data_IF_597403650702
#
_entry.id   IF_597403650702
#
_cell.length_a   1.000
_cell.length_b   1.000
_cell.length_c   1.000
_cell.angle_alpha   90.00
_cell.angle_beta   90.00
_cell.angle_gamma   90.00
#
_symmetry.space_group_name_H-M   'P 1'
#
loop_
_entity.id
_entity.type
_entity.pdbx_description
1 polymer ?
#
# COMPACT_ATOMS: atom_id res chain seq x y z
N UNK A 1 -4.00 -5.97 22.31
CA UNK A 1 -3.52 -4.64 21.42
C UNK A 1 -4.36 -4.26 20.30
N UNK A 2 -5.29 -3.77 20.26
CA UNK A 2 -6.51 -3.50 19.22
C UNK A 2 -5.85 -3.38 17.19
N UNK A 3 -6.43 -4.47 16.99
CA UNK A 3 -6.03 -4.78 15.70
C UNK A 3 -5.90 -3.86 14.22
N UNK A 4 -6.72 -2.73 15.07
CA UNK A 4 -7.19 -1.25 13.99
C UNK A 4 -5.60 -0.43 13.75
N UNK A 5 -4.54 -0.63 14.22
CA UNK A 5 -3.70 0.41 14.36
C UNK A 5 -2.37 0.47 13.60
N UNK A 6 -2.39 -0.60 12.53
CA UNK A 6 -1.54 -1.27 11.92
C UNK A 6 -1.41 -1.22 10.44
N UNK A 7 -2.32 -0.20 9.80
CA UNK A 7 -2.12 0.46 8.60
C UNK A 7 -2.37 1.82 8.29
N UNK A 8 -1.83 2.49 7.14
CA UNK A 8 -1.66 3.67 7.03
C UNK A 8 -3.25 4.03 6.11
N UNK A 9 -4.26 4.21 6.86
CA UNK A 9 -5.33 4.42 5.88
C UNK A 9 -5.23 5.96 5.08
N UNK A 10 -5.18 5.99 3.64
CA UNK A 10 -5.94 7.08 3.25
C UNK A 10 -7.47 7.30 3.04
N UNK A 11 -8.10 8.07 3.94
CA UNK A 11 -9.43 8.11 3.69
C UNK A 11 -9.60 9.63 2.89
N UNK A 12 -10.71 9.83 2.39
CA UNK A 12 -11.44 10.71 2.00
C UNK A 12 -11.36 12.01 2.42
N UNK A 13 -10.97 11.99 3.89
CA UNK A 13 -10.99 13.69 4.59
C UNK A 13 -9.21 14.15 4.51
N UNK A 14 -8.70 12.95 4.43
CA UNK A 14 -6.94 13.54 4.53
C UNK A 14 -6.39 13.62 2.98
N UNK A 15 -6.21 15.00 2.66
CA UNK A 15 -4.99 15.24 1.73
C UNK A 15 -3.84 13.77 2.02
N UNK A 16 -3.95 13.12 1.53
CA UNK A 16 -2.45 12.10 1.41
C UNK A 16 -1.16 13.43 1.44
N UNK A 17 -1.21 14.37 2.42
CA UNK A 17 0.32 14.41 2.39
C UNK A 17 1.29 13.65 2.79
N UNK A 18 1.80 13.33 1.53
CA UNK A 18 3.17 12.24 1.26
C UNK A 18 3.82 13.39 1.13
N UNK A 19 4.21 13.65 2.41
CA UNK A 19 5.24 14.67 2.69
C UNK A 19 6.48 14.04 2.49
N UNK A 20 7.13 13.92 1.54
CA UNK A 20 8.92 13.51 1.51
C UNK A 20 9.49 14.67 1.31
N UNK A 21 11.34 14.31 1.62
CA UNK A 21 12.36 15.13 1.84
C UNK A 21 13.08 15.13 0.41
N UNK A 22 12.83 14.24 -0.50
CA UNK A 22 13.23 14.26 -2.01
C UNK A 22 13.12 12.91 -2.86
N UNK A 23 12.55 12.61 -4.30
CA UNK A 23 12.25 11.70 -4.37
C UNK A 23 10.99 10.68 -5.05
N UNK A 24 11.28 9.93 -5.81
CA UNK A 24 10.24 8.35 -5.20
C UNK A 24 9.84 8.01 -4.17
N UNK A 25 8.41 8.30 -3.77
CA UNK A 25 7.71 7.00 -2.45
C UNK A 25 8.07 5.77 -2.40
N UNK A 26 8.54 5.17 -2.12
CA UNK A 26 8.49 3.72 -2.05
C UNK A 26 7.48 3.35 -1.17
N UNK A 27 6.14 2.69 -1.55
CA UNK A 27 4.69 2.47 -0.72
C UNK A 27 3.89 1.04 -1.44
N UNK A 28 3.62 0.12 -0.44
CA UNK A 28 2.49 -0.65 -1.41
C UNK A 28 1.37 0.20 -0.96
N UNK A 29 0.60 -0.12 -1.83
CA UNK A 29 -1.06 0.27 -2.03
C UNK A 29 -2.46 -0.61 -2.09
N UNK A 30 -2.55 -1.36 -1.27
CA UNK A 30 -3.22 -2.34 -1.01
C UNK A 30 -4.83 -1.88 -0.84
N UNK A 31 -5.39 -2.54 -1.06
CA UNK A 31 -7.36 -2.48 -1.14
C UNK A 31 -7.60 -2.91 0.36
N UNK A 32 -8.75 -3.02 1.16
CA UNK A 32 -9.42 -3.30 1.88
C UNK A 32 -9.70 -4.61 1.88
N UNK A 33 -9.81 -5.50 0.64
CA UNK A 33 -10.45 -6.65 0.22
C UNK A 33 -8.98 -7.26 0.00
N UNK A 34 -8.14 -7.21 -0.50
CA UNK A 34 -6.44 -7.83 -0.61
C UNK A 34 -5.83 -7.53 0.28
N UNK A 35 -5.71 -6.65 1.80
CA UNK A 35 -5.20 -6.70 3.02
C UNK A 35 -6.10 -8.10 3.41
N UNK A 36 -7.28 -7.95 3.40
CA UNK A 36 -8.33 -9.05 4.30
C UNK A 36 -7.77 -10.66 3.75
N UNK A 37 -7.88 -10.83 2.56
CA UNK A 37 -7.16 -12.01 1.53
C UNK A 37 -5.84 -12.18 2.33
N UNK A 38 -4.72 -11.40 2.34
CA UNK A 38 -3.66 -11.74 2.32
C UNK A 38 -3.18 -11.72 4.38
N UNK A 39 -3.99 -11.12 5.09
CA UNK A 39 -4.63 -11.86 6.40
C UNK A 39 -4.92 -13.33 6.67
N UNK A 40 -5.77 -13.28 5.84
CA UNK A 40 -6.38 -14.96 5.81
C UNK A 40 -5.12 -15.74 4.85
N UNK A 41 -4.53 -15.44 4.18
CA UNK A 41 -3.69 -16.56 3.54
C UNK A 41 -2.28 -16.71 4.50
N UNK A 42 -1.91 -15.75 5.45
CA UNK A 42 -1.01 -15.89 6.30
C UNK A 42 -1.23 -16.73 7.44
N UNK A 43 -2.55 -16.98 7.54
CA UNK A 43 -2.71 -18.11 8.39
C UNK A 43 -2.53 -19.64 7.72
N UNK A 44 -2.63 -20.00 7.03
CA UNK A 44 -2.04 -20.95 6.22
C UNK A 44 -1.13 -21.06 5.19
N UNK A 45 -0.03 -19.60 4.96
CA UNK A 45 0.70 -20.08 3.54
C UNK A 45 1.79 -19.28 4.54
N UNK A 46 2.88 -19.64 3.85
CA UNK A 46 4.47 -19.09 4.40
C UNK A 46 4.02 -17.31 4.09
N UNK A 47 5.01 -16.50 4.48
CA UNK A 47 5.17 -15.24 4.53
C UNK A 47 5.26 -15.05 3.55
N UNK A 48 6.46 -15.03 2.86
CA UNK A 48 6.94 -14.77 1.36
C UNK A 48 5.82 -15.19 0.45
N UNK A 49 5.19 -16.21 0.35
CA UNK A 49 4.20 -16.50 -0.67
C UNK A 49 3.32 -15.62 -0.59
N UNK A 50 2.53 -15.01 0.55
CA UNK A 50 1.67 -14.27 1.05
C UNK A 50 2.05 -12.76 0.23
N UNK A 51 2.88 -12.64 0.85
CA UNK A 51 3.67 -11.47 0.01
C UNK A 51 3.76 -10.81 -1.19
N UNK A 52 4.39 -11.79 -1.98
CA UNK A 52 4.41 -12.04 -3.33
C UNK A 52 2.64 -12.09 -4.31
N UNK A 53 1.71 -12.83 -3.69
CA UNK A 53 0.12 -13.00 -3.83
C UNK A 53 -0.35 -11.39 -3.92
N UNK A 54 0.15 -10.88 -2.66
CA UNK A 54 -0.41 -9.37 -2.32
C UNK A 54 0.52 -8.41 -3.58
N UNK A 55 1.62 -8.35 -3.79
CA UNK A 55 2.01 -7.67 -4.61
C UNK A 55 1.77 -7.76 -6.26
N UNK A 56 1.19 -9.17 -6.18
CA UNK A 56 0.67 -9.88 -7.52
C UNK A 56 -0.71 -8.73 -7.63
N UNK A 57 -1.23 -9.06 -6.55
CA UNK A 57 -2.51 -8.26 -6.35
C UNK A 57 -3.50 -6.99 -6.37
N UNK A 58 -2.05 -6.13 -6.28
CA UNK A 58 -1.42 -5.06 -6.10
C UNK A 58 -1.53 -4.23 -7.73
N UNK A 59 -0.80 -5.42 -8.32
CA UNK A 59 -0.48 -4.68 -9.37
C UNK A 59 -1.66 -5.03 -10.15
N UNK A 60 -2.40 -5.90 -10.38
CA UNK A 60 -3.64 -6.49 -11.02
C UNK A 60 -4.69 -4.93 -11.14
N UNK A 61 -4.49 -4.26 -9.49
CA UNK A 61 -5.94 -3.80 -9.00
C UNK A 61 -4.94 -2.01 -9.47
N UNK A 62 -4.02 -1.94 -9.16
CA UNK A 62 -3.31 -0.65 -9.39
C UNK A 62 -2.60 -0.32 -10.54
N UNK A 63 -2.25 -1.28 -11.32
CA UNK A 63 -1.38 -1.16 -13.04
C UNK A 63 -0.50 -0.53 -12.35
N UNK A 64 0.88 0.46 -13.18
CA UNK A 64 1.57 0.89 -12.98
C UNK A 64 1.79 2.04 -12.54
N UNK A 65 2.07 2.32 -10.83
CA UNK A 65 1.70 3.48 -9.93
C UNK A 65 3.14 4.78 -9.99
N UNK A 66 4.65 4.07 -11.31
CA UNK A 66 5.25 4.46 -11.34
C UNK A 66 4.95 6.31 -11.91
N UNK A 67 4.18 6.66 -12.80
CA UNK A 67 3.43 7.48 -13.48
C UNK A 67 3.05 8.82 -12.57
N UNK A 68 2.58 8.08 -11.08
CA UNK A 68 2.09 9.24 -10.57
C UNK A 68 2.95 9.52 -9.17
N UNK A 69 4.50 9.07 -9.34
CA UNK A 69 5.66 9.51 -8.16
C UNK A 69 5.59 8.60 -7.20
N UNK A 70 4.94 7.67 -7.25
CA UNK A 70 4.83 6.12 -6.39
C UNK A 70 5.50 5.37 -7.05
N UNK A 71 6.07 4.39 -5.82
CA UNK A 71 7.19 3.32 -6.66
C UNK A 71 6.59 2.10 -5.70
N UNK A 72 6.67 0.68 -6.21
CA UNK A 72 6.10 -0.39 -5.26
C UNK A 72 7.97 -0.81 -4.49
N UNK A 73 7.96 -1.13 -3.35
CA UNK A 73 8.92 -1.39 -2.94
C UNK A 73 9.70 -2.73 -3.12
N UNK A 74 10.75 -3.01 -3.58
CA UNK A 74 11.23 -4.68 -3.78
C UNK A 74 10.86 -5.82 -2.60
N UNK A 75 10.19 -5.25 -1.50
CA UNK A 75 9.73 -6.24 -0.52
C UNK A 75 8.58 -6.33 -0.09
N UNK A 76 8.21 -7.08 0.04
CA UNK A 76 6.86 -7.27 0.34
C UNK A 76 5.94 -6.87 1.51
N UNK A 77 4.81 -6.19 1.56
CA UNK A 77 3.66 -5.17 2.33
C UNK A 77 3.94 -5.76 3.97
N UNK A 78 3.92 -7.18 3.84
CA UNK A 78 3.98 -8.17 5.49
C UNK A 78 5.39 -8.24 5.28
N UNK A 79 6.58 -8.64 4.56
CA UNK A 79 7.90 -8.66 5.16
C UNK A 79 8.38 -7.19 5.95
N UNK A 80 7.90 -5.75 5.20
CA UNK A 80 7.90 -4.82 5.42
C UNK A 80 7.76 -4.23 6.83
N UNK A 81 6.49 -4.67 7.09
CA UNK A 81 5.87 -4.77 8.60
C UNK A 81 6.72 -5.19 9.16
N UNK A 82 7.22 -6.51 9.66
CA UNK A 82 7.79 -7.32 10.53
C UNK A 82 9.05 -6.81 10.59
N UNK A 83 10.10 -6.75 9.22
CA UNK A 83 11.63 -6.52 9.51
C UNK A 83 10.93 -4.58 9.97
N UNK A 84 10.62 -3.49 9.23
CA UNK A 84 10.54 -2.43 9.37
C UNK A 84 9.86 -1.54 9.84
N UNK A 85 8.71 -2.16 10.35
CA UNK A 85 7.67 -2.08 11.05
C UNK A 85 7.05 -0.45 10.04
N UNK A 86 7.33 -0.79 8.55
CA UNK A 86 6.79 -0.33 7.14
C UNK A 86 5.43 -0.96 6.95
N UNK A 87 4.38 0.28 6.90
CA UNK A 87 2.86 -0.45 6.74
C UNK A 87 2.58 -0.13 5.36
N UNK A 88 1.96 -0.91 4.72
CA UNK A 88 1.32 -0.82 3.83
C UNK A 88 -0.41 0.01 3.92
N UNK A 89 -0.67 1.02 2.40
CA UNK A 89 -1.70 2.10 2.81
C UNK A 89 -2.58 1.25 2.41
N UNK A 90 -3.91 1.53 3.30
CA UNK A 90 -5.18 1.08 2.95
C UNK A 90 -5.86 2.26 1.93
N UNK A 91 -5.86 1.73 0.66
CA UNK A 91 -7.00 2.21 -0.36
C UNK A 91 -8.21 2.21 -0.09
N UNK A 92 -9.16 3.23 0.21
CA UNK A 92 -10.50 3.47 0.29
C UNK A 92 -11.46 4.36 -0.56
N UNK A 93 -10.54 4.72 -1.77
CA UNK A 93 -10.90 5.29 -3.13
C UNK A 93 -9.80 6.53 -3.47
N UNK A 94 -8.84 6.86 -2.37
CA UNK A 94 -7.63 7.72 -2.54
C UNK A 94 -6.84 7.25 -4.03
N UNK A 95 -6.92 5.80 -4.69
CA UNK A 95 -6.11 6.11 -5.55
C UNK A 95 -6.17 6.43 -7.03
N UNK A 96 -8.16 6.45 -7.27
CA UNK A 96 -9.11 7.01 -8.00
C UNK A 96 -8.39 9.06 -8.04
N UNK A 97 -8.59 9.56 -6.88
CA UNK A 97 -8.41 10.79 -6.60
C UNK A 97 -7.02 11.09 -7.25
N UNK A 98 -5.86 10.19 -6.80
CA UNK A 98 -4.42 10.67 -7.37
C UNK A 98 -4.38 10.44 -9.07
N UNK A 99 -5.22 8.91 -9.42
CA UNK A 99 -5.53 9.49 -11.23
C UNK A 99 -6.49 10.41 -12.00
N UNK A 100 -7.30 10.93 -11.03
CA UNK A 100 -8.20 12.10 -11.35
C UNK A 100 -7.36 13.56 -11.29
N UNK A 101 -6.00 13.25 -10.94
CA UNK A 101 -5.05 14.59 -10.14
C UNK A 101 -5.87 15.44 -9.94
N UNK A 102 -6.70 15.24 -8.61
CA UNK A 102 -7.02 15.49 -7.65
C UNK A 102 -6.32 15.51 -6.77
N UNK A 103 -5.46 14.81 -6.24
CA UNK A 103 -4.43 14.59 -5.19
C UNK A 103 -3.06 14.30 -6.56
N UNK A 104 -2.23 15.47 -5.86
CA UNK A 104 -0.82 15.59 -6.35
C UNK A 104 0.37 14.98 -5.65
N UNK A 105 0.77 13.90 -5.95
CA UNK A 105 2.30 13.21 -5.19
C UNK A 105 3.53 14.51 -5.72
N UNK A 106 3.73 15.32 -4.90
CA UNK A 106 4.56 16.12 -4.82
C UNK A 106 6.08 15.38 -4.41
N UNK A 107 6.95 15.22 -5.84
CA UNK A 107 8.20 14.51 -5.46
C UNK A 107 9.13 14.99 -5.43
#
# INVERSE_FOLDING_TARGET
MPIHNQFVICSNNYPAKFMRRRGRLQVHILSRGTVNVGLFLLKYLPLSIADTLMVLLSKITYGDISNYGLTRPHDGPFYLKVAFGKYPIIDVGTFQRIKSGEVKVHT
#
